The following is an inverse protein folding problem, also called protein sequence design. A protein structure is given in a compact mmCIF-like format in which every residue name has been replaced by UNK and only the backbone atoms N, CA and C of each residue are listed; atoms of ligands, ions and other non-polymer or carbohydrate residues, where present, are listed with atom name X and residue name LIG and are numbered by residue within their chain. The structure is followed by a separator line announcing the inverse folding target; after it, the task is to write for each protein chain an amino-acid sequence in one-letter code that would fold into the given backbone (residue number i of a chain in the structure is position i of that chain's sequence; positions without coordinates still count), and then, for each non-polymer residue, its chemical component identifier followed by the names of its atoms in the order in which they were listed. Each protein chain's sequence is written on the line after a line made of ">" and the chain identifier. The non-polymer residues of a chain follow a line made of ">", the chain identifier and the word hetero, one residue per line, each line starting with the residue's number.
data_IF_467239864763
#
_entry.id   IF_467239864763
#
_cell.length_a   1.000
_cell.length_b   1.000
_cell.length_c   1.000
_cell.angle_alpha   90.00
_cell.angle_beta   90.00
_cell.angle_gamma   90.00
#
_symmetry.space_group_name_H-M   'P 1'
#
loop_
_entity.id
_entity.type
_entity.pdbx_description
1 polymer ?
#
# COMPACT_ATOMS: atom_id res chain seq x y z
N UNK A 1 14.81 21.00 10.12
CA UNK A 1 15.10 20.18 8.85
C UNK A 1 14.71 19.07 9.36
N UNK A 2 14.73 18.04 10.56
CA UNK A 2 14.16 17.36 11.00
C UNK A 2 12.96 16.62 10.06
N UNK A 3 12.24 17.34 10.00
CA UNK A 3 10.58 16.77 9.52
C UNK A 3 11.21 16.63 7.71
N UNK A 4 12.10 16.91 7.31
CA UNK A 4 12.40 16.72 6.13
C UNK A 4 13.04 15.23 5.64
N UNK A 5 13.52 15.06 7.26
CA UNK A 5 14.27 13.59 7.12
C UNK A 5 13.10 12.14 6.91
N UNK A 6 12.14 12.50 6.77
CA UNK A 6 10.89 11.88 7.55
C UNK A 6 10.44 10.91 6.06
N UNK A 7 10.77 10.19 5.74
CA UNK A 7 10.48 9.26 4.67
C UNK A 7 9.37 8.29 5.00
N UNK A 8 8.06 8.41 3.97
CA UNK A 8 7.03 7.75 4.14
C UNK A 8 7.42 6.26 4.66
N UNK A 9 6.26 5.88 5.47
CA UNK A 9 6.08 4.09 5.41
C UNK A 9 5.22 3.86 5.08
N UNK A 10 5.82 2.35 4.36
CA UNK A 10 5.32 1.43 3.31
C UNK A 10 5.38 0.19 4.23
N UNK A 11 4.19 -0.52 4.20
CA UNK A 11 3.92 -2.06 5.07
C UNK A 11 3.58 -2.95 3.71
N UNK A 12 4.63 -3.95 3.27
CA UNK A 12 4.10 -5.06 2.14
C UNK A 12 3.38 -5.66 2.70
N UNK A 13 2.59 -6.67 2.63
CA UNK A 13 1.91 -7.91 2.52
C UNK A 13 1.93 -9.13 1.58
N UNK A 14 2.64 -9.83 1.53
CA UNK A 14 2.37 -11.04 0.40
C UNK A 14 2.86 -12.04 1.28
N UNK A 15 2.20 -12.97 1.38
CA UNK A 15 2.48 -14.64 1.74
C UNK A 15 3.65 -15.34 0.67
N UNK A 16 4.05 -14.73 -0.04
CA UNK A 16 5.26 -15.26 -0.43
C UNK A 16 6.52 -14.50 -0.29
N UNK A 17 7.35 -15.12 1.06
CA UNK A 17 8.03 -14.18 1.33
C UNK A 17 9.56 -13.49 0.43
N UNK A 18 9.54 -14.10 -0.71
CA UNK A 18 10.33 -13.80 -1.84
C UNK A 18 10.12 -12.60 -2.48
N UNK A 19 8.70 -12.37 -2.62
CA UNK A 19 8.08 -11.41 -3.07
C UNK A 19 7.75 -9.93 -2.07
N UNK A 20 7.49 -10.08 -1.03
CA UNK A 20 7.02 -9.30 0.15
C UNK A 20 8.89 -8.36 0.45
N UNK A 21 9.83 -9.68 0.44
CA UNK A 21 11.22 -8.80 0.52
C UNK A 21 11.65 -8.19 -0.51
N UNK A 22 11.24 -8.67 -1.65
CA UNK A 22 11.90 -7.65 -2.94
C UNK A 22 11.23 -6.71 -3.16
N UNK A 23 10.14 -6.92 -3.09
CA UNK A 23 9.62 -5.57 -3.07
C UNK A 23 9.99 -4.51 -2.04
N UNK A 24 9.70 -4.71 -0.69
CA UNK A 24 10.30 -4.03 0.66
C UNK A 24 11.78 -3.28 0.13
N UNK A 25 12.86 -4.28 -0.60
CA UNK A 25 14.11 -3.65 -0.36
C UNK A 25 14.00 -2.92 -1.66
N UNK A 26 13.29 -3.22 -2.90
CA UNK A 26 13.26 -1.80 -3.74
C UNK A 26 12.94 -0.93 -3.50
N UNK A 27 11.94 -0.65 -2.44
CA UNK A 27 11.37 0.61 -2.22
C UNK A 27 12.33 1.14 -1.10
N UNK A 28 13.03 0.57 -0.50
CA UNK A 28 14.25 0.63 0.31
C UNK A 28 15.44 1.85 -0.36
N UNK A 29 15.62 0.46 -1.19
CA UNK A 29 17.17 1.21 -2.10
C UNK A 29 16.73 2.35 -3.21
N UNK A 30 15.31 2.26 -3.37
CA UNK A 30 15.37 2.95 -4.83
C UNK A 30 14.47 3.74 -4.59
N UNK A 31 13.44 4.09 -3.75
CA UNK A 31 12.66 4.95 -3.39
C UNK A 31 12.15 5.39 -2.21
N UNK A 32 13.37 5.57 -1.22
CA UNK A 32 13.24 5.88 -0.20
C UNK A 32 12.54 6.19 0.81
N UNK A 33 11.89 4.97 0.77
CA UNK A 33 11.17 4.75 1.78
C UNK A 33 11.04 4.18 2.77
N UNK A 34 11.04 4.06 4.13
CA UNK A 34 10.93 3.30 5.03
C UNK A 34 9.93 1.56 5.02
N UNK A 35 10.29 0.85 4.15
CA UNK A 35 9.54 -0.33 3.81
C UNK A 35 9.78 -1.56 4.95
N UNK A 36 8.96 -1.78 5.48
CA UNK A 36 8.54 -3.29 6.24
C UNK A 36 7.62 -4.77 5.02
N UNK A 37 8.28 -5.76 5.62
CA UNK A 37 7.66 -6.61 4.75
C UNK A 37 6.69 -7.38 5.79
N UNK A 38 5.63 -8.23 5.44
CA UNK A 38 4.87 -9.07 6.80
C UNK A 38 4.58 -10.11 5.33
N UNK A 39 4.67 -11.49 5.62
CA UNK A 39 4.19 -12.67 5.16
C UNK A 39 2.32 -12.87 5.57
N UNK A 40 1.90 -12.38 6.66
CA UNK A 40 0.83 -12.52 7.34
C UNK A 40 0.26 -11.83 7.66
N UNK A 41 -0.75 -11.59 6.67
CA UNK A 41 -2.01 -10.30 6.97
C UNK A 41 -2.35 -9.82 8.33
N UNK A 42 -2.11 -11.43 9.32
CA UNK A 42 -2.73 -10.96 10.98
C UNK A 42 -1.50 -10.22 11.43
N UNK A 43 -0.40 -10.37 11.22
CA UNK A 43 0.49 -10.13 11.92
C UNK A 43 0.95 -8.13 11.33
N UNK A 44 0.55 -8.03 9.95
CA UNK A 44 0.40 -6.60 9.16
C UNK A 44 -0.16 -6.03 9.68
N UNK A 45 -1.58 -7.05 10.31
CA UNK A 45 -2.67 -6.08 11.09
C UNK A 45 -2.21 -5.07 12.34
N UNK A 46 -1.74 -5.95 13.27
CA UNK A 46 -1.52 -5.94 14.74
C UNK A 46 -0.23 -4.57 14.57
N UNK A 47 0.61 -4.83 13.28
CA UNK A 47 1.74 -3.96 13.70
C UNK A 47 1.21 -2.44 13.02
N UNK A 48 -0.33 -2.60 12.32
CA UNK A 48 -0.55 -1.01 12.09
C UNK A 48 -1.73 -0.74 13.33
N UNK A 49 -1.88 -1.38 14.08
CA UNK A 49 -2.95 -0.62 15.08
C UNK A 49 -1.78 0.02 16.32
N UNK A 50 -0.96 -0.58 16.40
CA UNK A 50 0.64 0.10 17.03
C UNK A 50 0.83 1.22 16.07
N UNK A 51 0.93 0.94 14.77
CA UNK A 51 2.05 2.51 14.08
C UNK A 51 1.15 2.33 12.70
N UNK A 52 0.27 2.96 12.35
CA UNK A 52 -0.03 2.83 11.39
C UNK A 52 0.80 3.23 9.92
N UNK A 53 0.87 2.58 8.95
CA UNK A 53 2.05 3.40 7.98
C UNK A 53 1.16 4.01 6.89
N UNK A 54 1.96 5.14 5.83
CA UNK A 54 1.58 5.77 5.23
C UNK A 54 1.18 4.98 4.01
N UNK A 55 1.02 3.95 3.84
CA UNK A 55 0.92 3.25 2.37
C UNK A 55 1.00 1.45 2.87
N UNK A 56 -0.37 1.21 2.21
CA UNK A 56 0.00 -0.38 2.44
C UNK A 56 0.19 -1.31 1.53
N UNK A 57 1.14 -1.92 1.07
CA UNK A 57 0.90 -2.78 -0.33
C UNK A 57 0.84 -4.04 -0.09
N UNK A 58 -0.37 -4.38 -0.46
CA UNK A 58 -0.80 -6.25 -0.16
C UNK A 58 -1.32 -6.63 -1.44
N UNK A 59 -0.79 -8.15 -1.59
CA UNK A 59 -1.26 -9.08 -2.14
C UNK A 59 -2.93 -9.36 -1.74
N UNK A 60 -4.02 -9.54 -3.12
CA UNK A 60 -5.14 -9.90 -2.99
C UNK A 60 -5.60 -10.82 -2.41
N UNK A 61 -4.84 -12.04 -2.63
CA UNK A 61 -5.18 -13.87 -2.74
C UNK A 61 -4.01 -14.17 -1.64
N UNK A 62 -4.10 -13.94 -0.74
CA UNK A 62 -3.42 -14.68 0.74
C UNK A 62 -4.11 -15.53 1.41
N UNK A 63 -4.09 -16.64 2.17
CA UNK A 63 -4.40 -17.59 3.09
C UNK A 63 -4.81 -16.72 4.45
N UNK A 64 -6.12 -16.84 4.83
CA UNK A 64 -7.13 -16.75 6.11
C UNK A 64 -7.31 -15.41 5.93
N UNK A 65 -6.81 -14.53 5.13
CA UNK A 65 -7.48 -12.93 5.08
C UNK A 65 -6.78 -12.22 3.71
N UNK A 66 -7.77 -12.47 3.07
CA UNK A 66 -7.78 -11.68 1.60
C UNK A 66 -6.74 -10.40 1.46
N UNK A 67 -6.02 -10.14 0.83
CA UNK A 67 -5.31 -8.10 0.66
C UNK A 67 -6.89 -7.41 0.76
N UNK A 68 -8.12 -7.50 0.02
CA UNK A 68 -9.07 -7.04 0.02
C UNK A 68 -9.76 -6.78 1.51
N UNK A 69 -9.80 -7.56 2.38
CA UNK A 69 -9.94 -7.62 3.60
C UNK A 69 -9.29 -7.11 4.54
N UNK A 70 -7.85 -7.13 4.24
CA UNK A 70 -7.30 -6.34 4.82
C UNK A 70 -7.09 -4.84 4.61
N UNK A 71 -7.36 -4.32 3.62
CA UNK A 71 -7.71 -3.24 3.16
C UNK A 71 -8.28 -2.28 3.66
N UNK A 72 -9.71 -3.05 3.97
CA UNK A 72 -10.91 -3.06 4.17
C UNK A 72 -10.33 -2.51 5.69
N UNK A 73 -10.33 -3.41 6.47
CA UNK A 73 -9.67 -2.69 7.65
C UNK A 73 -8.88 -1.87 7.99
N UNK A 74 -7.89 -2.07 7.18
CA UNK A 74 -7.57 -0.84 7.52
C UNK A 74 -7.78 0.69 7.20
N UNK A 75 -8.53 0.88 6.14
CA UNK A 75 -9.44 1.81 5.71
C UNK A 75 -10.19 2.50 7.07
N UNK A 76 -10.53 1.46 7.88
CA UNK A 76 -11.54 1.57 9.06
C UNK A 76 -10.67 2.11 10.15
N UNK A 77 -9.17 1.41 10.30
CA UNK A 77 -8.52 1.85 11.24
C UNK A 77 -7.95 3.29 10.90
N UNK A 78 -7.57 3.23 9.82
CA UNK A 78 -6.26 4.33 9.55
C UNK A 78 -6.85 5.12 7.98
N UNK A 79 -7.89 5.94 8.46
CA UNK A 79 -8.82 6.25 7.25
C UNK A 79 -7.43 7.26 6.21
N UNK A 80 -5.96 7.61 6.73
CA UNK A 80 -5.19 8.52 6.14
C UNK A 80 -4.79 7.45 5.38
N UNK A 81 -4.47 5.95 5.89
CA UNK A 81 -3.31 5.33 4.79
C UNK A 81 -3.86 4.90 3.55
N UNK A 82 -2.87 5.12 3.14
CA UNK A 82 -3.21 4.75 1.30
C UNK A 82 -2.84 3.40 0.98
N UNK A 83 -4.02 3.09 -0.18
CA UNK A 83 -3.82 1.13 -0.30
C UNK A 83 -3.58 1.13 -1.48
N UNK A 84 -2.28 -0.09 -1.89
CA UNK A 84 -2.28 -0.30 -3.44
C UNK A 84 -2.41 -1.92 -3.23
N UNK A 85 -3.39 -2.26 -4.08
CA UNK A 85 -3.58 -3.68 -3.93
C UNK A 85 -2.77 -4.68 -5.12
N UNK A 86 -2.33 -5.59 -4.83
CA UNK A 86 -0.87 -6.08 -6.06
C UNK A 86 -1.89 -7.56 -6.53
N UNK A 87 -2.09 -7.88 -7.86
CA UNK A 87 -2.45 -9.11 -7.96
C UNK A 87 -2.32 -9.42 -9.29
N UNK A 88 -2.02 -11.12 -9.25
CA UNK A 88 -2.38 -11.57 -10.47
C UNK A 88 -2.93 -12.72 -11.03
N UNK A 89 -4.19 -12.56 -10.59
CA UNK A 89 -5.58 -13.47 -10.09
C UNK A 89 -6.37 -12.34 -11.19
N UNK A 90 -6.97 -13.38 -12.59
CA UNK A 90 -8.05 -12.78 -12.69
C UNK A 90 -9.91 -13.14 -12.46
N UNK A 91 -10.04 -13.43 -10.90
CA UNK A 91 -10.70 -13.06 -9.76
C UNK A 91 -10.63 -11.99 -9.13
N UNK A 92 -9.28 -11.16 -9.33
CA UNK A 92 -9.84 -10.43 -8.36
C UNK A 92 -10.53 -9.48 -8.71
N UNK A 93 -10.76 -9.08 -10.32
CA UNK A 93 -11.88 -8.14 -10.64
C UNK A 93 -12.80 -8.49 -9.99
N UNK A 94 -13.67 -9.30 -9.73
CA UNK A 94 -14.96 -9.65 -9.06
C UNK A 94 -14.74 -9.33 -7.90
N UNK A 95 -13.96 -9.69 -6.82
CA UNK A 95 -13.63 -8.90 -5.22
C UNK A 95 -13.45 -7.72 -5.38
N UNK A 96 -12.65 -6.53 -6.64
CA UNK A 96 -12.62 -5.57 -6.19
C UNK A 96 -13.99 -5.13 -6.48
N UNK A 97 -15.18 -5.29 -7.24
CA UNK A 97 -16.26 -4.82 -7.86
C UNK A 97 -17.23 -5.16 -6.62
N UNK A 98 -16.68 -6.10 -5.51
CA UNK A 98 -17.34 -5.78 -4.46
C UNK A 98 -17.57 -4.97 -3.67
N UNK A 99 -16.26 -4.82 -3.80
CA UNK A 99 -15.56 -4.12 -2.74
C UNK A 99 -15.97 -2.51 -2.87
N UNK A 100 -15.93 -1.87 -4.34
CA UNK A 100 -16.37 -0.96 -5.22
C UNK A 100 -17.80 -0.09 -4.89
N UNK A 101 -18.74 -1.78 -4.83
CA UNK A 101 -20.17 -1.56 -4.26
C UNK A 101 -20.39 -0.84 -3.44
N UNK A 102 -19.56 -1.18 -1.91
CA UNK A 102 -19.73 -1.25 -0.71
C UNK A 102 -18.76 0.12 -0.43
N UNK A 103 -18.16 0.67 -1.15
CA UNK A 103 -17.91 2.09 -1.09
C UNK A 103 -16.48 2.42 -1.52
N UNK A 104 -15.88 1.24 -1.36
CA UNK A 104 -14.39 1.11 -1.77
C UNK A 104 -13.85 0.92 -2.65
N UNK A 105 -13.09 1.90 -2.92
CA UNK A 105 -11.98 2.07 -4.27
C UNK A 105 -10.49 2.30 -3.87
N UNK A 106 -9.94 0.88 -4.56
CA UNK A 106 -8.36 0.89 -4.07
C UNK A 106 -8.10 0.91 -5.45
N UNK A 107 -6.65 1.45 -5.09
CA UNK A 107 -5.86 1.47 -6.80
C UNK A 107 -5.25 -0.07 -6.80
N UNK A 108 -4.82 -0.46 -8.07
CA UNK A 108 -4.03 -2.00 -8.42
C UNK A 108 -3.11 -2.15 -8.87
N UNK A 109 -2.54 -2.82 -8.73
CA UNK A 109 -1.40 -3.24 -10.14
C UNK A 109 -1.27 -4.65 -10.03
N UNK A 110 -1.34 -4.98 -11.45
CA UNK A 110 -1.21 -6.25 -11.84
C UNK A 110 0.00 -6.80 -12.19
N UNK A 111 0.60 -7.91 -11.52
CA UNK A 111 1.75 -9.26 -11.27
C UNK A 111 1.94 -9.76 -12.73
N UNK A 112 3.19 -9.53 -13.16
CA UNK A 112 4.14 -9.16 -12.92
C UNK A 112 4.40 -7.67 -12.44
N UNK A 113 5.18 -7.14 -11.25
CA UNK A 113 5.14 -5.75 -11.46
C UNK A 113 6.66 -5.25 -11.50
N UNK A 114 6.57 -4.51 -12.48
CA UNK A 114 7.97 -3.95 -12.33
C UNK A 114 8.03 -2.78 -11.29
N UNK A 115 9.78 -2.97 -11.26
CA UNK A 115 9.71 -1.57 -10.56
C UNK A 115 9.41 0.15 -10.85
N UNK A 116 9.93 0.16 -12.22
CA UNK A 116 9.54 1.21 -12.52
C UNK A 116 8.41 1.66 -12.30
N UNK A 117 7.26 0.84 -12.37
CA UNK A 117 6.06 0.91 -12.24
C UNK A 117 5.48 0.74 -11.02
N UNK A 118 6.05 -0.34 -10.31
CA UNK A 118 5.60 -0.04 -8.38
C UNK A 118 6.24 1.48 -8.47
N UNK A 119 7.25 2.23 -8.20
CA UNK A 119 8.04 3.30 -7.61
C UNK A 119 6.89 4.53 -8.53
N UNK A 120 6.82 4.58 -9.81
CA UNK A 120 5.75 5.17 -10.30
C UNK A 120 4.54 5.43 -9.52
N UNK A 121 3.64 4.73 -9.25
CA UNK A 121 2.73 4.26 -8.81
C UNK A 121 2.31 4.86 -7.48
N UNK A 122 3.61 4.43 -6.34
CA UNK A 122 3.99 4.80 -4.90
C UNK A 122 3.85 6.41 -4.91
N UNK A 123 4.30 6.94 -6.13
CA UNK A 123 5.04 8.14 -5.55
C UNK A 123 3.42 8.89 -6.04
N UNK A 124 3.20 8.30 -6.96
CA UNK A 124 1.81 8.88 -7.34
C UNK A 124 0.61 8.89 -6.07
N UNK A 125 0.13 8.00 -5.18
CA UNK A 125 0.07 7.96 -4.28
C UNK A 125 0.06 8.35 -2.89
N UNK A 126 1.19 9.06 -3.23
CA UNK A 126 2.35 9.75 -2.06
C UNK A 126 2.14 10.87 -2.23
N UNK A 127 3.23 11.29 -3.81
CA UNK A 127 2.66 12.80 -3.71
C UNK A 127 1.43 14.05 -3.75
N UNK A 128 0.41 12.71 -4.03
CA UNK A 128 -1.15 13.36 -4.58
C UNK A 128 -1.17 14.31 -3.56
N UNK A 129 -0.73 13.74 -2.38
CA UNK A 129 -1.54 14.23 -1.39
C UNK A 129 -0.82 15.63 -0.96
N UNK A 130 0.82 15.45 -0.86
CA UNK A 130 1.72 16.58 -1.07
C UNK A 130 1.48 17.75 -2.02
N UNK A 131 1.25 17.41 -3.16
CA UNK A 131 0.78 17.80 -4.16
C UNK A 131 -0.68 18.80 -3.88
N UNK A 132 -1.22 18.12 -3.34
CA UNK A 132 -2.35 19.17 -3.17
C UNK A 132 -2.40 20.03 -2.06
N UNK A 133 -1.67 19.92 -0.83
CA UNK A 133 -1.15 21.00 0.61
C UNK A 133 -0.41 21.80 -0.46
N UNK A 134 0.99 21.83 -1.30
CA UNK A 134 1.11 22.80 -1.75
C UNK A 134 0.88 23.68 -2.26
N UNK A 135 -0.71 22.65 -3.40
CA UNK A 135 -1.57 23.44 -4.00
C UNK A 135 -2.38 24.87 -3.53
N UNK A 136 -2.61 24.31 -1.92
CA UNK A 136 -3.40 24.95 -1.20
C UNK A 136 -2.63 26.40 -0.64
N UNK A 137 -1.04 26.30 -0.98
CA UNK A 137 0.13 26.86 -0.38
C UNK A 137 -0.08 27.96 -1.07
N UNK A 138 0.27 27.79 -2.69
CA UNK A 138 0.50 28.25 -3.90
C UNK A 138 -1.03 29.24 -4.32
N UNK A 139 -2.30 28.86 -3.97
CA UNK A 139 -2.80 29.72 -3.82
C UNK A 139 -3.58 30.94 -3.19
N UNK A 140 -2.26 31.36 -2.10
CA UNK A 140 -2.63 32.59 -1.08
C UNK A 140 -2.10 33.21 -2.48
#
# INVERSE_FOLDING_TARGET
>A
MPQLQQQPSVFVVDDEPVIATTLATILRLNGGFRARSFTKPLEALEAIRLEAPDLLITDVVMPLLSGIDLAIQVRELCPDCKVLLVSGQAATAHLLDTARANGYNFELLVKPVHPADLLMKIRSLTEHAASLQTTDEWHM
#
